data_IF_410684082242
#
_entry.id   IF_410684082242
#
_cell.length_a   1.000
_cell.length_b   1.000
_cell.length_c   1.000
_cell.angle_alpha   90.00
_cell.angle_beta   90.00
_cell.angle_gamma   90.00
#
_symmetry.space_group_name_H-M   'P 1'
#
loop_
_entity.id
_entity.type
_entity.pdbx_description
1 polymer ?
#
# COMPACT_ATOMS: atom_id res chain seq x y z
N UNK A 1 -26.28 14.25 8.23
CA UNK A 1 -25.00 13.23 8.68
C UNK A 1 -24.09 13.55 8.53
N UNK A 2 -23.80 13.77 7.17
CA UNK A 2 -22.24 14.21 7.03
C UNK A 2 -21.84 15.54 7.49
N UNK A 3 -22.84 16.82 7.56
CA UNK A 3 -22.65 17.83 8.11
C UNK A 3 -22.00 17.62 9.89
N UNK A 4 -22.42 16.84 10.38
CA UNK A 4 -22.19 16.44 11.80
C UNK A 4 -21.20 15.91 11.88
N UNK A 5 -20.70 14.85 10.58
CA UNK A 5 -19.11 14.06 10.95
C UNK A 5 -18.29 15.26 10.80
N UNK A 6 -18.11 16.36 9.83
CA UNK A 6 -17.55 17.20 9.44
C UNK A 6 -17.32 17.90 10.83
N UNK A 7 -18.59 19.03 11.50
CA UNK A 7 -18.11 19.42 12.88
C UNK A 7 -17.87 18.18 14.05
N UNK A 8 -17.86 17.62 14.12
CA UNK A 8 -17.37 16.76 14.98
C UNK A 8 -15.71 16.71 14.35
N UNK A 9 -15.50 16.30 12.91
CA UNK A 9 -13.90 16.53 13.14
C UNK A 9 -12.98 17.55 13.41
N UNK A 10 -13.90 19.00 13.21
CA UNK A 10 -13.26 20.38 13.17
C UNK A 10 -13.07 20.44 14.84
N UNK A 11 -14.19 20.22 15.65
CA UNK A 11 -13.77 20.58 17.02
C UNK A 11 -13.02 19.79 17.89
N UNK A 12 -12.85 18.34 17.28
CA UNK A 12 -11.66 17.33 17.59
C UNK A 12 -10.47 17.64 17.10
N UNK A 13 -10.36 18.61 16.35
CA UNK A 13 -8.84 18.82 15.31
C UNK A 13 -8.62 19.99 16.12
N UNK A 14 -9.25 21.18 16.44
CA UNK A 14 -9.32 22.18 17.50
C UNK A 14 -8.99 22.02 18.88
N UNK A 15 -9.45 21.00 19.51
CA UNK A 15 -9.11 20.17 20.38
C UNK A 15 -7.52 19.87 20.45
N UNK A 16 -7.13 19.27 19.40
CA UNK A 16 -6.13 18.42 19.10
C UNK A 16 -4.96 19.61 19.05
N UNK A 17 -5.12 20.36 18.40
CA UNK A 17 -4.18 21.39 17.95
C UNK A 17 -3.56 22.35 19.11
N UNK A 18 -5.05 22.58 20.04
CA UNK A 18 -5.17 23.32 21.54
C UNK A 18 -4.23 22.57 22.13
N UNK A 19 -4.65 21.44 22.62
CA UNK A 19 -3.73 20.24 23.70
C UNK A 19 -2.26 20.06 23.02
N UNK A 20 -1.63 20.23 22.04
CA UNK A 20 -0.93 19.05 21.12
C UNK A 20 0.01 18.56 21.88
N UNK A 21 0.45 19.05 23.57
CA UNK A 21 1.85 18.44 24.28
C UNK A 21 0.65 17.53 25.35
N UNK A 22 0.01 16.89 25.48
CA UNK A 22 -0.60 16.14 26.37
C UNK A 22 -1.85 15.38 25.69
N UNK A 23 -2.25 14.45 26.97
CA UNK A 23 -3.24 13.19 25.74
C UNK A 23 -4.01 13.23 25.13
N UNK A 24 -4.77 14.32 25.56
CA UNK A 24 -5.74 14.57 24.61
C UNK A 24 -5.37 15.05 23.19
N UNK A 25 -5.06 15.14 23.11
CA UNK A 25 -4.15 15.42 21.06
C UNK A 25 -3.77 13.75 20.86
N UNK A 26 -3.30 13.31 21.61
CA UNK A 26 -2.79 11.73 21.05
C UNK A 26 -4.22 11.05 21.33
N UNK A 27 -5.74 11.00 21.97
CA UNK A 27 -6.54 10.52 21.63
C UNK A 27 -7.35 11.01 21.17
N UNK A 28 -7.27 11.86 20.46
CA UNK A 28 -7.93 12.81 19.38
C UNK A 28 -7.23 12.69 17.94
N UNK A 29 -6.13 12.17 17.95
CA UNK A 29 -5.07 11.60 16.72
C UNK A 29 -6.10 10.37 16.59
N UNK A 30 -5.95 9.07 17.61
CA UNK A 30 -6.19 8.07 17.63
C UNK A 30 -7.80 7.77 17.24
N UNK A 31 -8.70 8.41 17.45
CA UNK A 31 -10.04 8.81 17.00
C UNK A 31 -10.13 8.71 15.92
N UNK A 32 -9.70 10.23 14.92
CA UNK A 32 -10.03 10.59 13.79
C UNK A 32 -9.29 10.14 12.66
N UNK A 33 -7.58 8.85 12.91
CA UNK A 33 -7.23 8.36 12.59
C UNK A 33 -7.75 7.83 10.77
N UNK A 34 -7.87 7.96 9.88
CA UNK A 34 -8.44 7.54 8.74
C UNK A 34 -9.97 8.10 7.96
N UNK A 35 -9.84 9.18 9.14
CA UNK A 35 -10.63 10.77 8.97
C UNK A 35 -10.57 11.88 8.25
N UNK A 36 -8.88 11.87 8.59
CA UNK A 36 -8.35 13.40 8.47
C UNK A 36 -7.48 13.22 7.36
N UNK A 37 -7.26 14.42 6.70
CA UNK A 37 -5.98 14.48 6.12
C UNK A 37 -4.42 14.28 6.59
N UNK A 38 -3.78 13.90 5.74
CA UNK A 38 -2.04 13.57 6.45
C UNK A 38 -1.42 14.87 7.06
N UNK A 39 -1.94 16.41 5.83
CA UNK A 39 -1.60 17.32 6.46
C UNK A 39 -2.13 17.76 7.93
N UNK A 40 -3.06 17.52 8.58
CA UNK A 40 -3.67 18.23 9.40
C UNK A 40 -3.17 16.77 10.56
N UNK A 41 -2.75 15.14 10.14
CA UNK A 41 -2.18 14.69 11.31
C UNK A 41 -0.64 15.48 11.36
N UNK A 42 0.02 15.45 10.18
CA UNK A 42 1.27 16.24 10.63
C UNK A 42 1.01 17.45 11.48
N UNK A 43 0.37 18.33 11.34
CA UNK A 43 0.18 19.49 11.91
C UNK A 43 0.07 19.40 13.80
N UNK A 44 -0.48 18.01 13.78
CA UNK A 44 -0.57 17.69 15.15
C UNK A 44 0.44 16.94 15.74
N UNK A 45 1.02 16.08 14.69
CA UNK A 45 2.40 15.59 15.39
C UNK A 45 3.89 16.53 15.61
N UNK A 46 3.63 17.49 14.79
CA UNK A 46 4.60 18.81 14.55
C UNK A 46 4.81 19.19 16.12
N UNK A 47 3.66 19.37 17.15
CA UNK A 47 3.32 20.13 18.30
C UNK A 47 3.34 18.83 19.27
N UNK A 48 3.84 18.06 19.21
CA UNK A 48 3.18 16.61 20.33
C UNK A 48 5.27 16.81 20.94
N UNK A 49 5.07 16.53 21.96
CA UNK A 49 6.54 15.86 22.86
C UNK A 49 6.82 14.77 22.14
N UNK A 50 8.33 14.88 22.10
CA UNK A 50 9.02 13.39 21.81
C UNK A 50 8.41 11.99 22.56
N UNK A 51 8.56 12.14 24.00
CA UNK A 51 7.85 11.60 24.47
C UNK A 51 6.31 10.61 24.41
N UNK A 52 5.60 11.67 23.31
CA UNK A 52 4.53 10.91 22.94
C UNK A 52 4.49 10.49 21.62
N UNK A 53 5.63 10.96 20.88
CA UNK A 53 5.88 10.85 19.02
C UNK A 53 6.37 9.31 19.78
N UNK A 54 6.87 8.60 20.98
CA UNK A 54 7.38 7.30 21.20
C UNK A 54 6.30 6.23 21.82
N UNK A 55 4.88 7.10 21.80
CA UNK A 55 3.78 5.72 22.02
C UNK A 55 3.79 5.18 20.47
N UNK A 56 3.88 3.94 20.77
CA UNK A 56 3.60 2.94 19.76
C UNK A 56 2.32 3.18 18.80
N UNK A 57 1.31 3.61 18.90
CA UNK A 57 -0.03 4.10 18.15
C UNK A 57 0.64 5.35 17.15
N UNK A 58 1.09 6.41 18.16
CA UNK A 58 1.20 7.53 17.37
C UNK A 58 2.12 7.31 16.38
N UNK A 59 3.84 6.52 16.93
CA UNK A 59 4.84 6.11 16.08
C UNK A 59 4.22 5.14 14.71
N UNK A 60 3.28 4.47 14.85
CA UNK A 60 2.57 4.15 13.85
C UNK A 60 1.82 4.82 12.98
N UNK A 61 0.93 6.14 13.29
CA UNK A 61 0.34 7.04 12.72
C UNK A 61 1.69 7.51 11.72
N UNK A 62 2.14 8.22 12.48
CA UNK A 62 3.71 9.57 12.00
C UNK A 62 4.09 8.48 10.90
N UNK A 63 4.92 6.90 10.81
CA UNK A 63 4.93 6.07 9.95
C UNK A 63 4.63 6.13 8.92
N UNK A 64 3.13 5.50 8.82
CA UNK A 64 2.19 6.28 7.93
C UNK A 64 2.42 6.84 6.72
N UNK A 65 2.25 7.94 7.71
CA UNK A 65 2.23 9.75 7.44
C UNK A 65 3.33 9.90 6.41
N UNK A 66 4.48 9.95 6.93
CA UNK A 66 6.04 9.49 6.36
C UNK A 66 6.35 9.05 5.26
N UNK A 67 5.50 7.93 5.20
CA UNK A 67 5.27 6.88 4.32
C UNK A 67 4.58 7.52 3.07
N UNK A 68 3.39 7.48 3.27
CA UNK A 68 2.46 8.32 1.78
C UNK A 68 3.24 9.67 1.76
N UNK A 69 3.60 10.54 2.70
CA UNK A 69 4.32 11.93 2.36
C UNK A 69 5.78 11.54 1.10
N UNK A 70 6.49 10.50 1.33
CA UNK A 70 7.37 9.92 0.58
C UNK A 70 7.17 9.49 -0.82
N UNK A 71 6.29 8.56 -0.67
CA UNK A 71 5.22 8.33 -2.16
C UNK A 71 4.66 9.28 -2.81
N UNK A 72 4.37 10.22 -2.63
CA UNK A 72 3.52 10.87 -2.66
C UNK A 72 3.35 11.02 -4.66
N UNK A 73 2.57 11.53 -5.35
CA UNK A 73 1.82 11.80 -6.72
C UNK A 73 3.02 12.85 -7.20
N UNK A 74 3.61 12.96 -7.85
CA UNK A 74 5.42 13.41 -8.44
C UNK A 74 6.55 13.14 -7.55
N UNK A 75 6.49 12.20 -6.56
CA UNK A 75 7.62 11.95 -6.25
C UNK A 75 8.05 10.47 -6.94
N UNK A 76 9.93 9.78 -6.87
CA UNK A 76 9.97 8.61 -7.66
C UNK A 76 9.75 8.04 -6.48
N UNK A 77 9.17 6.28 -7.12
CA UNK A 77 9.05 5.53 -6.68
C UNK A 77 10.14 4.81 -5.23
N UNK A 78 10.19 4.56 -4.24
CA UNK A 78 10.79 4.24 -3.36
C UNK A 78 11.00 2.78 -3.47
N UNK A 79 12.47 2.21 -3.82
CA UNK A 79 13.12 0.69 -4.18
C UNK A 79 12.52 -0.31 -2.90
N UNK A 80 12.44 -1.95 -2.97
CA UNK A 80 12.07 -3.00 -1.86
C UNK A 80 12.51 -4.07 -2.74
N UNK A 81 12.88 -5.07 -1.26
CA UNK A 81 13.23 -6.62 -2.33
C UNK A 81 12.38 -7.32 -1.16
N UNK A 82 12.05 -8.04 -2.00
CA UNK A 82 10.87 -9.37 -1.25
C UNK A 82 11.47 -10.72 -1.93
N UNK A 83 11.38 -11.72 -1.28
CA UNK A 83 11.40 -13.12 -1.67
C UNK A 83 10.47 -14.10 -2.58
N UNK A 84 10.74 -13.57 -3.94
CA UNK A 84 9.19 -14.10 -4.94
C UNK A 84 9.13 -15.88 -4.53
N UNK A 85 8.28 -16.24 -4.45
CA UNK A 85 8.00 -17.40 -4.64
C UNK A 85 7.39 -18.24 -6.24
N UNK A 86 8.31 -18.43 -6.78
CA UNK A 86 7.66 -18.59 -8.46
C UNK A 86 7.25 -20.21 -8.42
N UNK A 87 7.42 -20.50 -7.77
CA UNK A 87 6.91 -22.17 -8.27
C UNK A 87 7.11 -23.05 -7.18
N UNK A 88 7.01 -24.31 -7.11
CA UNK A 88 7.03 -25.75 -6.20
C UNK A 88 7.84 -26.45 -6.82
N UNK A 89 8.95 -27.16 -6.37
CA UNK A 89 9.31 -28.36 -6.65
C UNK A 89 8.90 -29.63 -6.77
N UNK A 90 9.07 -30.65 -7.99
CA UNK A 90 7.75 -31.58 -7.57
C UNK A 90 8.37 -33.00 -7.23
N UNK A 91 8.69 -32.45 -5.44
CA UNK A 91 9.02 -33.54 -4.74
C UNK A 91 7.43 -34.36 -4.56
N UNK A 92 8.25 -35.23 -3.46
CA UNK A 92 6.65 -35.60 -2.98
C UNK A 92 6.62 -34.88 -1.49
N UNK A 93 7.31 -33.92 -0.95
CA UNK A 93 6.37 -32.57 -0.55
C UNK A 93 7.14 -31.53 -0.71
N UNK A 94 6.70 -30.70 -1.27
CA UNK A 94 6.91 -30.06 -2.32
C UNK A 94 7.78 -28.45 -1.64
N UNK A 95 8.86 -27.98 -2.17
CA UNK A 95 9.06 -27.11 -2.03
C UNK A 95 9.13 -25.91 -2.27
N UNK A 96 8.88 -24.47 -1.79
CA UNK A 96 8.97 -23.20 -2.64
C UNK A 96 10.45 -22.96 -3.28
N UNK A 97 10.19 -22.86 -4.39
CA UNK A 97 11.15 -22.06 -5.26
C UNK A 97 10.83 -20.12 -5.48
N UNK A 98 12.34 -20.24 -4.63
CA UNK A 98 11.88 -18.93 -4.32
C UNK A 98 13.51 -17.94 -5.11
N UNK A 99 13.02 -16.82 -5.46
CA UNK A 99 14.29 -15.56 -5.45
C UNK A 99 14.00 -14.43 -4.83
N UNK A 100 14.81 -13.94 -5.03
CA UNK A 100 15.24 -12.36 -4.50
C UNK A 100 14.91 -11.21 -6.06
N UNK A 101 13.36 -10.82 -5.61
CA UNK A 101 13.52 -9.72 -6.85
C UNK A 101 13.14 -8.21 -6.31
N UNK A 102 13.23 -7.28 -6.95
CA UNK A 102 13.57 -5.81 -6.33
C UNK A 102 12.61 -4.94 -7.34
N UNK A 103 11.72 -4.56 -6.72
CA UNK A 103 10.59 -3.32 -7.33
C UNK A 103 11.33 -2.52 -8.62
N UNK A 104 12.28 -1.90 -8.55
CA UNK A 104 13.28 -1.48 -9.72
C UNK A 104 13.62 -2.15 -10.79
N UNK A 105 13.62 -3.88 -10.90
CA UNK A 105 13.22 -4.70 -11.53
C UNK A 105 12.31 -4.55 -12.69
N UNK A 106 11.08 -4.00 -12.19
CA UNK A 106 9.88 -3.63 -12.65
C UNK A 106 9.86 -2.02 -13.48
N UNK A 107 9.98 -1.01 -12.56
CA UNK A 107 9.87 -0.20 -12.95
C UNK A 107 10.94 0.82 -13.02
N UNK A 108 10.62 1.78 -13.68
CA UNK A 108 11.67 3.12 -14.01
C UNK A 108 12.59 2.14 -15.22
N UNK A 109 11.30 1.55 -16.40
CA UNK A 109 12.14 0.72 -17.18
C UNK A 109 11.85 1.65 -18.25
N UNK A 110 10.98 2.66 -18.69
CA UNK A 110 11.08 3.53 -19.93
C UNK A 110 9.44 2.96 -20.24
N UNK A 111 8.91 2.40 -19.15
CA UNK A 111 6.97 2.11 -19.59
C UNK A 111 6.59 2.26 -18.51
N UNK A 112 5.03 2.78 -18.70
CA UNK A 112 4.55 2.48 -17.51
C UNK A 112 4.00 1.80 -16.80
N UNK A 113 3.81 1.41 -15.30
CA UNK A 113 3.28 0.20 -14.57
C UNK A 113 2.33 0.86 -13.64
N UNK A 114 1.41 0.07 -13.98
CA UNK A 114 0.48 -0.30 -12.64
C UNK A 114 -0.01 -1.22 -12.17
N UNK A 115 0.51 -0.63 -10.90
CA UNK A 115 0.82 -1.59 -9.64
C UNK A 115 -0.08 -2.01 -8.68
N UNK A 116 -0.86 -3.08 -8.71
CA UNK A 116 -1.68 -3.27 -7.88
C UNK A 116 -1.24 -4.68 -6.47
N UNK A 117 -1.96 -3.43 -5.53
CA UNK A 117 -1.61 -4.40 -3.88
C UNK A 117 -2.73 -5.09 -4.02
N UNK A 118 -3.14 -6.71 -4.13
CA UNK A 118 -3.99 -7.46 -3.87
C UNK A 118 -3.65 -8.85 -2.89
N UNK A 119 -4.51 -8.93 -2.62
CA UNK A 119 -4.57 -10.70 -1.60
C UNK A 119 -5.80 -11.51 -2.19
N UNK A 120 -5.37 -13.09 -2.23
CA UNK A 120 -6.20 -13.91 -2.76
C UNK A 120 -7.72 -13.66 -1.48
N UNK A 121 -7.58 -13.49 -0.62
CA UNK A 121 -8.61 -13.39 0.27
C UNK A 121 -9.39 -11.83 0.10
N UNK A 122 -8.97 -11.49 -0.43
CA UNK A 122 -9.60 -9.72 -0.68
C UNK A 122 -10.54 -9.58 -1.73
N UNK A 123 -11.73 -9.94 -1.03
CA UNK A 123 -13.30 -10.02 -2.52
C UNK A 123 -13.14 -8.28 -2.79
N UNK A 124 -13.08 -7.68 -2.61
CA UNK A 124 -13.05 -6.01 -3.22
C UNK A 124 -11.93 -6.48 -4.62
N UNK A 125 -10.77 -6.72 -4.36
CA UNK A 125 -9.40 -6.82 -5.07
C UNK A 125 -9.54 -7.68 -6.29
N UNK A 126 -10.54 -9.03 -6.02
CA UNK A 126 -10.67 -9.96 -6.95
C UNK A 126 -12.01 -9.32 -7.68
N UNK A 127 -12.82 -8.38 -7.38
CA UNK A 127 -13.75 -7.71 -8.33
C UNK A 127 -12.98 -6.58 -9.07
N UNK A 128 -12.26 -6.06 -8.83
CA UNK A 128 -11.65 -5.56 -9.39
C UNK A 128 -10.69 -5.57 -10.74
N UNK A 129 -10.27 -7.07 -10.49
CA UNK A 129 -9.62 -7.73 -11.71
C UNK A 129 -9.73 -8.12 -13.08
N UNK A 130 -11.12 -7.92 -13.44
CA UNK A 130 -11.47 -7.54 -14.21
C UNK A 130 -11.77 -6.32 -14.95
N UNK A 131 -11.75 -5.13 -14.19
CA UNK A 131 -11.18 -3.86 -14.79
C UNK A 131 -9.72 -3.53 -15.08
N UNK A 132 -8.66 -4.01 -14.22
CA UNK A 132 -7.38 -4.30 -14.64
C UNK A 132 -7.39 -5.03 -16.15
N UNK A 133 -7.89 -6.37 -16.36
CA UNK A 133 -7.69 -6.61 -17.28
C UNK A 133 -7.92 -5.93 -18.39
N UNK A 134 -9.33 -5.11 -18.57
CA UNK A 134 -9.36 -4.29 -19.34
C UNK A 134 -8.96 -3.05 -19.86
N UNK A 135 -8.32 -2.57 -18.99
CA UNK A 135 -7.42 -1.42 -19.02
C UNK A 135 -5.68 -2.21 -19.75
N UNK A 136 -5.43 -3.06 -19.01
CA UNK A 136 -4.11 -4.27 -19.81
C UNK A 136 -4.06 -4.44 -21.54
N UNK A 137 -5.09 -5.47 -21.23
CA UNK A 137 -6.14 -5.18 -22.99
C UNK A 137 -5.66 -4.20 -23.81
N UNK A 138 -6.02 -3.06 -23.47
CA UNK A 138 -6.38 -1.78 -24.18
C UNK A 138 -4.61 -0.74 -24.26
N UNK A 139 -3.79 -1.15 -23.12
CA UNK A 139 -2.60 -0.38 -23.46
C UNK A 139 -1.37 -1.52 -23.23
N UNK A 140 -1.39 -2.64 -23.17
CA UNK A 140 0.06 -3.60 -22.68
C UNK A 140 1.10 -2.98 -24.40
N UNK A 141 0.18 -2.93 -25.66
CA UNK A 141 0.45 -2.41 -27.02
C UNK A 141 1.17 -1.28 -26.82
N UNK A 142 0.75 -0.30 -25.96
CA UNK A 142 1.27 0.73 -25.84
C UNK A 142 2.33 1.76 -24.92
N UNK A 143 2.78 0.54 -24.53
CA UNK A 143 3.60 0.53 -23.13
C UNK A 143 3.06 0.76 -22.15
N UNK A 144 1.83 -0.13 -21.87
CA UNK A 144 1.81 -0.28 -20.06
C UNK A 144 1.89 -1.54 -19.61
N UNK A 145 2.69 -1.87 -18.57
CA UNK A 145 2.35 -2.62 -18.30
C UNK A 145 1.71 -3.24 -16.53
N UNK A 146 1.28 -4.43 -16.23
CA UNK A 146 0.52 -4.42 -15.22
C UNK A 146 1.53 -5.44 -14.02
N UNK A 147 1.66 -4.71 -12.73
CA UNK A 147 2.54 -6.15 -11.66
C UNK A 147 1.79 -5.69 -10.42
N UNK A 148 1.13 -6.89 -10.15
CA UNK A 148 0.65 -7.17 -8.86
C UNK A 148 1.30 -7.77 -7.62
N UNK A 149 1.03 -7.26 -6.86
CA UNK A 149 2.26 -7.52 -5.34
C UNK A 149 1.27 -8.12 -4.48
N UNK A 150 1.08 -9.28 -3.98
CA UNK A 150 0.80 -9.99 -3.15
C UNK A 150 0.64 -9.56 -1.74
N UNK A 151 0.34 -8.89 -1.50
CA UNK A 151 0.22 -8.56 0.14
C UNK A 151 -0.58 -9.11 1.34
N UNK A 152 -0.03 -9.12 2.36
CA UNK A 152 -0.86 -9.55 3.55
C UNK A 152 -1.64 -10.73 3.37
N UNK A 153 -0.86 -11.66 2.78
CA UNK A 153 -1.01 -13.29 2.14
C UNK A 153 -1.65 -14.34 3.87
N UNK A 154 -2.73 -14.79 3.74
CA UNK A 154 -2.94 -15.39 4.90
C UNK A 154 -2.56 -17.16 4.58
N UNK A 155 -2.44 -17.72 3.69
CA UNK A 155 -2.23 -18.79 3.26
C UNK A 155 -0.64 -19.07 2.47
N UNK A 156 -0.25 -20.28 2.45
CA UNK A 156 0.82 -20.52 1.50
C UNK A 156 0.64 -19.72 -0.12
N UNK A 157 2.04 -19.18 -0.43
CA UNK A 157 1.56 -18.87 -1.76
C UNK A 157 1.47 -19.59 -2.82
N UNK A 158 1.21 -20.85 -2.67
CA UNK A 158 0.56 -21.93 -4.32
C UNK A 158 -0.65 -21.17 -4.53
N UNK A 159 -1.22 -20.94 -3.03
CA UNK A 159 -2.75 -20.34 -3.06
C UNK A 159 -3.06 -19.29 -4.04
N UNK A 160 -1.45 -18.32 -3.76
CA UNK A 160 -1.71 -17.33 -4.39
C UNK A 160 -1.47 -17.66 -6.30
N UNK A 161 -0.61 -18.22 -6.57
CA UNK A 161 -0.32 -18.84 -7.82
C UNK A 161 -1.44 -19.04 -8.35
N UNK A 162 -2.07 -20.20 -7.79
CA UNK A 162 -3.30 -20.88 -8.13
C UNK A 162 -4.81 -19.93 -8.41
N UNK A 163 -5.00 -18.98 -7.50
CA UNK A 163 -5.57 -17.95 -7.78
C UNK A 163 -5.54 -16.81 -8.69
N UNK A 164 -4.46 -16.12 -9.00
CA UNK A 164 -3.93 -15.59 -10.03
C UNK A 164 -4.37 -16.21 -11.17
N UNK A 165 -3.68 -17.51 -11.41
CA UNK A 165 -4.18 -18.37 -12.50
C UNK A 165 -5.64 -18.52 -12.98
N UNK A 166 -6.56 -18.56 -11.97
CA UNK A 166 -7.73 -18.94 -11.75
C UNK A 166 -8.31 -17.29 -12.31
N UNK A 167 -8.11 -16.38 -11.78
CA UNK A 167 -8.69 -15.25 -12.27
C UNK A 167 -8.21 -14.78 -13.44
N UNK A 168 -7.08 -15.24 -14.29
CA UNK A 168 -6.87 -14.82 -15.46
C UNK A 168 -5.81 -14.19 -15.90
N UNK A 169 -5.15 -13.56 -14.78
CA UNK A 169 -4.22 -12.83 -14.50
C UNK A 169 -2.73 -12.46 -15.20
N UNK A 170 -3.33 -12.51 -16.62
CA UNK A 170 -2.07 -13.07 -16.99
C UNK A 170 -0.80 -11.51 -17.78
N UNK A 171 -0.39 -11.20 -16.61
CA UNK A 171 0.46 -10.45 -16.20
C UNK A 171 1.60 -10.31 -15.30
N UNK A 172 3.06 -9.35 -14.84
CA UNK A 172 3.56 -9.85 -13.84
C UNK A 172 3.08 -10.11 -12.34
N UNK A 173 3.08 -11.09 -11.36
CA UNK A 173 3.03 -10.92 -10.13
C UNK A 173 4.47 -11.44 -9.14
N UNK A 174 3.96 -10.51 -8.13
CA UNK A 174 5.57 -10.54 -7.33
C UNK A 174 4.39 -11.37 -5.61
N UNK A 175 4.39 -12.50 -5.36
CA UNK A 175 3.86 -12.66 -4.36
C UNK A 175 5.20 -13.00 -3.04
N UNK A 176 4.30 -13.09 -1.67
CA UNK A 176 5.15 -13.56 -0.21
C UNK A 176 5.90 -11.86 -0.04
N UNK A 177 5.18 -10.90 -0.67
CA UNK A 177 5.44 -9.14 -0.11
C UNK A 177 5.43 -9.15 0.96
N UNK A 178 4.76 -9.60 2.11
CA UNK A 178 4.67 -9.25 3.79
C UNK A 178 3.46 -7.88 3.58
N UNK A 179 3.97 -7.31 4.55
CA UNK A 179 3.87 -6.15 4.70
C UNK A 179 5.03 -4.74 3.94
N UNK A 180 5.98 -5.33 3.25
CA UNK A 180 7.24 -4.49 2.83
C UNK A 180 6.25 -3.58 2.09
N UNK A 181 6.02 -3.32 1.01
CA UNK A 181 5.60 -2.94 0.17
C UNK A 181 4.42 -1.69 0.63
N UNK A 182 3.56 -2.45 1.69
CA UNK A 182 2.59 -1.49 1.87
C UNK A 182 2.68 -0.77 3.03
N UNK A 183 4.10 -1.40 4.30
CA UNK A 183 4.46 -0.06 5.05
C UNK A 183 5.43 1.07 4.35
N UNK A 184 6.23 0.87 2.77
CA UNK A 184 7.20 1.89 2.28
C UNK A 184 6.14 2.90 1.80
N UNK A 185 4.89 2.30 1.00
CA UNK A 185 3.99 3.11 0.55
C UNK A 185 2.77 3.88 1.51
N UNK A 186 2.57 3.26 2.69
CA UNK A 186 1.50 3.72 3.72
C UNK A 186 0.41 3.70 2.99
N UNK A 187 0.23 2.32 2.73
CA UNK A 187 -0.91 1.16 1.91
C UNK A 187 -1.62 0.59 3.30
N UNK A 188 -2.86 1.03 3.52
CA UNK A 188 -3.38 1.23 4.88
C UNK A 188 -5.17 -0.25 4.50
N UNK A 189 -5.14 -0.20 3.50
CA UNK A 189 -6.57 -1.31 2.67
C UNK A 189 -6.11 -1.87 1.15
N UNK A 190 -6.90 -2.72 0.82
CA UNK A 190 -6.73 -3.39 -0.48
C UNK A 190 -8.19 -2.90 -1.03
N UNK A 191 -8.48 -3.04 -2.44
CA UNK A 191 -7.05 -2.91 -3.24
C UNK A 191 -6.35 -1.49 -3.35
N UNK A 192 -5.58 -1.43 -3.85
CA UNK A 192 -5.07 -0.02 -3.85
C UNK A 192 -4.09 -0.32 -5.09
N UNK A 193 -4.45 0.64 -6.17
CA UNK A 193 -3.40 1.20 -7.42
C UNK A 193 -2.53 2.39 -7.34
N UNK A 194 -1.53 1.78 -8.03
CA UNK A 194 -0.83 3.08 -8.13
C UNK A 194 -0.53 2.85 -9.81
N UNK A 195 -0.05 4.04 -10.50
CA UNK A 195 0.58 4.29 -11.46
C UNK A 195 1.90 5.03 -11.58
N UNK A 196 2.50 4.38 -12.23
CA UNK A 196 4.15 4.96 -12.36
C UNK A 196 4.43 4.57 -13.67
N UNK A 197 5.06 6.14 -13.94
CA UNK A 197 5.87 6.42 -15.00
C UNK A 197 6.80 5.82 -15.78
N UNK A 198 6.90 6.09 -17.22
CA UNK A 198 8.28 5.52 -17.05
C UNK A 198 9.84 5.62 -16.83
N UNK A 199 9.90 6.84 -16.48
CA UNK A 199 11.36 7.29 -15.57
C UNK A 199 11.19 6.83 -14.12
N UNK A 200 9.96 6.79 -13.72
CA UNK A 200 9.65 6.02 -12.66
C UNK A 200 9.53 7.06 -11.52
N UNK A 201 8.85 7.72 -11.58
CA UNK A 201 7.56 9.13 -11.04
C UNK A 201 6.16 8.64 -10.67
N UNK A 202 5.78 8.19 -9.50
CA UNK A 202 4.53 7.89 -9.30
C UNK A 202 3.43 9.19 -9.20
N UNK A 203 2.39 8.50 -10.54
CA UNK A 203 1.32 9.32 -10.79
C UNK A 203 -0.27 9.43 -10.77
#
# INVERSE_FOLDING_TARGET
>A
YEEFIEKYKEFNLKAAKKNADNDVARQVLLNLYGMIEDAQIEEILAKMPEEMLQDENVAFIKKGVDARKATAEGTMFVDFTVEHVYGYDRSMDPQPLKQEVKFSDYVGKGTYVLVDFWSPWCGPCRREIPNIQQVYEQYKDKGLQVLSLAVWERKPQSHTIETAAELGMDWLHINNCGQIPTDIYGVEGIPHLMLIGPDGTIL
#
